data_IF_422059769642
#
_entry.id   IF_422059769642
#
_cell.length_a   1.000
_cell.length_b   1.000
_cell.length_c   1.000
_cell.angle_alpha   90.00
_cell.angle_beta   90.00
_cell.angle_gamma   90.00
#
_symmetry.space_group_name_H-M   'P 1'
#
loop_
_entity.id
_entity.type
_entity.pdbx_description
1 polymer ?
#
# COMPACT_ATOMS: atom_id res chain seq x y z
N UNK A 1 8.28 1.71 16.91
CA UNK A 1 7.54 1.84 16.32
C UNK A 1 7.08 0.91 14.77
N UNK A 2 6.58 0.34 14.27
CA UNK A 2 6.88 0.20 12.91
C UNK A 2 6.12 0.49 12.15
N UNK A 3 6.73 0.18 11.11
CA UNK A 3 7.06 1.48 10.08
C UNK A 3 5.55 1.51 9.05
N UNK A 4 4.71 0.40 9.40
CA UNK A 4 3.19 0.68 8.50
C UNK A 4 2.65 -0.07 9.84
N UNK A 5 0.88 0.09 9.59
CA UNK A 5 0.33 -0.62 10.85
C UNK A 5 -1.69 -0.64 9.91
N UNK A 6 -2.38 -1.00 10.34
CA UNK A 6 -4.00 -1.06 10.07
C UNK A 6 -4.61 -0.89 11.23
N UNK A 7 -5.22 0.59 11.08
CA UNK A 7 -6.32 0.87 12.13
C UNK A 7 -7.69 0.54 11.50
N UNK A 8 -8.94 0.41 12.60
CA UNK A 8 -10.22 0.12 11.97
C UNK A 8 -10.38 -1.09 12.30
N UNK A 9 -11.13 -2.21 10.86
CA UNK A 9 -12.07 -3.29 11.12
C UNK A 9 -10.59 -4.20 11.47
N UNK A 10 -10.50 -5.41 12.87
CA UNK A 10 -10.05 -6.23 13.24
C UNK A 10 -9.71 -7.36 12.31
N UNK A 11 -10.73 -7.51 11.25
CA UNK A 11 -10.66 -8.46 10.01
C UNK A 11 -9.60 -8.10 8.96
N UNK A 12 -9.11 -7.07 8.85
CA UNK A 12 -7.71 -6.19 8.39
C UNK A 12 -6.40 -6.82 8.65
N UNK A 13 -5.65 -7.33 7.96
CA UNK A 13 -4.56 -8.00 8.04
C UNK A 13 -3.48 -7.48 6.92
N UNK A 14 -2.44 -6.90 7.48
CA UNK A 14 -1.57 -7.14 6.48
C UNK A 14 -0.31 -7.70 6.56
N UNK A 15 -0.88 -8.44 5.21
CA UNK A 15 0.45 -9.46 4.71
C UNK A 15 1.92 -9.71 4.46
N UNK A 16 1.82 -8.52 3.63
CA UNK A 16 3.48 -8.41 2.65
C UNK A 16 3.54 -7.04 2.68
N UNK A 17 4.68 -6.54 3.66
CA UNK A 17 5.68 -5.19 2.92
C UNK A 17 6.47 -5.53 1.86
N UNK A 18 6.70 -5.24 0.95
CA UNK A 18 7.62 -5.52 -0.25
C UNK A 18 8.63 -4.13 -0.84
N UNK A 19 9.66 -4.18 -1.63
CA UNK A 19 9.80 -2.87 -2.75
C UNK A 19 9.65 -3.23 -3.60
N UNK A 20 8.93 -2.31 -4.12
CA UNK A 20 8.26 -2.46 -5.67
C UNK A 20 9.24 -3.17 -6.70
N UNK A 21 8.84 -3.76 -7.85
CA UNK A 21 10.32 -4.69 -8.43
C UNK A 21 10.30 -3.99 -9.51
N UNK A 22 9.57 -3.26 -9.85
CA UNK A 22 10.21 -1.87 -11.06
C UNK A 22 10.89 -0.19 -10.43
N UNK A 23 10.41 -0.33 -9.48
CA UNK A 23 11.30 0.95 -8.73
C UNK A 23 13.04 0.90 -9.54
N UNK A 24 13.30 2.19 -9.83
CA UNK A 24 14.91 2.33 -9.83
C UNK A 24 15.93 1.55 -9.26
N UNK A 25 15.80 1.62 -7.74
CA UNK A 25 16.85 0.63 -7.27
C UNK A 25 16.80 -0.65 -6.92
N UNK A 26 15.88 -1.58 -7.33
CA UNK A 26 15.74 -2.67 -7.40
C UNK A 26 15.02 -3.48 -8.68
N UNK A 27 15.37 -3.28 -9.32
CA UNK A 27 14.53 -3.38 -11.57
C UNK A 27 16.09 -3.98 -11.43
N UNK A 28 15.95 -5.18 -12.51
CA UNK A 28 17.16 -6.02 -13.07
C UNK A 28 17.03 -5.87 -14.69
N UNK A 29 16.33 -4.61 -15.06
CA UNK A 29 16.36 -4.83 -16.40
C UNK A 29 15.48 -5.82 -17.44
N UNK A 30 14.42 -6.58 -16.57
CA UNK A 30 13.83 -7.00 -17.16
C UNK A 30 12.22 -6.22 -17.42
N UNK A 31 11.93 -5.59 -16.60
CA UNK A 31 10.87 -4.39 -16.34
C UNK A 31 10.94 -3.12 -17.40
N UNK A 32 10.43 -2.67 -17.26
CA UNK A 32 9.94 -0.84 -17.66
C UNK A 32 10.64 0.03 -16.22
N UNK A 33 11.34 0.19 -16.39
CA UNK A 33 12.03 0.90 -14.71
C UNK A 33 10.96 2.12 -14.41
N UNK A 34 10.40 2.26 -13.28
CA UNK A 34 10.05 3.21 -12.47
C UNK A 34 10.93 4.07 -11.77
N UNK A 35 10.75 5.47 -12.17
CA UNK A 35 11.15 6.21 -11.18
C UNK A 35 10.95 6.27 -9.56
N UNK A 36 11.59 6.49 -8.81
CA UNK A 36 11.68 6.65 -7.14
C UNK A 36 11.54 5.32 -6.75
N UNK A 37 11.25 5.21 -5.38
CA UNK A 37 11.11 4.16 -4.67
C UNK A 37 9.97 3.82 -4.10
N UNK A 38 8.75 3.10 -4.52
CA UNK A 38 8.12 2.73 -3.83
C UNK A 38 7.99 1.61 -2.84
N UNK A 39 7.00 1.45 -1.59
CA UNK A 39 6.64 0.27 -0.75
C UNK A 39 5.20 -0.61 -1.10
N UNK A 40 4.88 -1.77 -1.31
CA UNK A 40 4.13 -2.59 -1.83
C UNK A 40 3.72 -2.98 -0.58
N UNK A 41 2.69 -2.84 -0.39
CA UNK A 41 1.14 -3.44 0.40
C UNK A 41 0.13 -3.93 0.33
N UNK A 42 -0.09 -5.47 0.62
CA UNK A 42 -0.91 -6.47 0.84
C UNK A 42 -1.93 -6.43 2.23
N UNK A 43 -2.90 -6.21 1.85
CA UNK A 43 -4.09 -6.11 3.04
C UNK A 43 -5.00 -6.84 2.48
N UNK A 44 -5.85 -7.93 3.50
CA UNK A 44 -6.91 -9.05 3.06
C UNK A 44 -7.75 -8.58 4.31
N UNK A 45 -8.91 -9.13 3.81
CA UNK A 45 -10.04 -9.60 4.91
C UNK A 45 -10.11 -10.85 5.37
N UNK A 46 -10.09 -11.33 7.01
CA UNK A 46 -10.16 -12.34 7.35
C UNK A 46 -11.24 -12.94 7.59
N UNK A 47 -12.84 -12.33 7.48
CA UNK A 47 -13.62 -12.45 8.25
C UNK A 47 -14.99 -12.55 7.25
N UNK A 48 -14.59 -12.24 5.88
CA UNK A 48 -16.02 -11.97 4.60
C UNK A 48 -16.71 -10.78 4.78
N UNK A 49 -16.05 -9.93 5.35
CA UNK A 49 -16.88 -8.73 5.47
C UNK A 49 -17.00 -7.39 4.74
N UNK A 50 -17.47 -6.63 4.14
CA UNK A 50 -16.81 -5.41 4.12
C UNK A 50 -16.47 -4.51 5.10
N UNK A 51 -14.56 -4.69 5.16
CA UNK A 51 -14.09 -4.02 6.12
C UNK A 51 -13.44 -2.66 5.56
N UNK A 52 -13.16 -1.36 6.31
CA UNK A 52 -12.86 0.34 6.12
C UNK A 52 -11.93 0.06 7.69
N UNK A 53 -11.01 0.90 6.88
CA UNK A 53 -9.39 1.19 7.78
C UNK A 53 -8.60 2.37 7.63
N UNK A 54 -7.80 2.30 8.15
CA UNK A 54 -6.38 3.58 7.87
C UNK A 54 -5.33 2.12 7.58
N UNK A 55 -5.01 2.42 6.13
CA UNK A 55 -3.47 2.26 6.41
C UNK A 55 -2.49 3.39 6.62
N UNK A 56 -1.78 3.45 8.09
CA UNK A 56 -0.82 4.17 8.78
C UNK A 56 0.43 4.19 8.12
N UNK A 57 1.41 5.21 8.46
CA UNK A 57 2.77 4.90 8.18
C UNK A 57 3.44 5.63 9.42
N UNK A 58 4.71 5.10 9.66
CA UNK A 58 5.39 5.60 10.87
C UNK A 58 6.04 7.33 10.31
N UNK A 59 7.33 7.33 10.30
CA UNK A 59 8.66 8.31 9.90
C UNK A 59 8.68 8.69 8.72
N UNK A 60 7.70 7.85 7.58
CA UNK A 60 8.22 7.70 6.13
C UNK A 60 7.69 8.99 5.60
N UNK A 61 7.92 9.51 4.53
CA UNK A 61 7.26 10.48 3.69
C UNK A 61 7.07 9.81 2.58
N UNK A 62 5.33 9.76 2.08
CA UNK A 62 4.67 8.98 1.20
C UNK A 62 4.05 10.43 0.54
N UNK A 63 4.58 10.42 -0.37
CA UNK A 63 4.05 11.28 -1.96
C UNK A 63 2.89 11.16 -2.48
N UNK A 64 2.02 9.83 -2.94
CA UNK A 64 1.21 9.30 -3.66
C UNK A 64 0.50 7.86 -3.02
N UNK A 65 -0.37 7.75 -2.83
CA UNK A 65 -0.59 5.88 -2.58
C UNK A 65 -1.63 5.37 -3.77
N UNK A 66 -1.51 4.40 -3.91
CA UNK A 66 -2.74 3.46 -4.98
C UNK A 66 -3.02 2.50 -4.78
N UNK A 67 -4.17 1.85 -4.88
CA UNK A 67 -4.60 0.95 -4.95
C UNK A 67 -4.61 -0.03 -6.25
N UNK A 68 -3.81 -1.00 -6.20
CA UNK A 68 -2.94 -1.31 -7.94
C UNK A 68 -3.48 -2.82 -7.84
N UNK A 69 -3.41 -3.64 -8.93
CA UNK A 69 -3.45 -5.20 -9.09
C UNK A 69 -2.37 -5.78 -8.64
N UNK A 70 -2.23 -7.21 -8.73
CA UNK A 70 -1.38 -7.90 -7.93
C UNK A 70 0.12 -7.67 -8.71
N UNK A 71 0.16 -6.82 -10.22
CA UNK A 71 1.42 -6.88 -10.68
C UNK A 71 1.57 -5.30 -10.64
N UNK A 72 1.29 -4.98 -9.19
CA UNK A 72 2.03 -3.16 -9.15
C UNK A 72 1.30 -2.36 -10.58
N UNK A 73 0.32 -3.00 -11.23
CA UNK A 73 -0.15 -1.93 -12.10
C UNK A 73 -1.11 -0.67 -11.41
N UNK A 74 -1.02 0.71 -11.16
CA UNK A 74 -1.69 1.20 -10.44
C UNK A 74 -3.24 1.67 -10.74
N UNK A 75 -4.27 1.58 -9.99
CA UNK A 75 -5.86 1.30 -10.46
C UNK A 75 -6.16 2.83 -10.05
N UNK A 76 -6.43 2.79 -8.98
CA UNK A 76 -6.57 3.95 -8.28
C UNK A 76 -5.80 4.64 -7.45
N UNK A 77 -5.52 6.05 -7.53
CA UNK A 77 -5.22 6.83 -6.53
C UNK A 77 -5.65 6.98 -5.23
N UNK A 78 -5.28 7.00 -4.23
CA UNK A 78 -6.07 7.37 -3.03
C UNK A 78 -5.55 8.71 -2.23
N UNK A 79 -6.36 9.02 -1.74
CA UNK A 79 -6.23 10.55 -0.85
C UNK A 79 -5.43 10.25 0.43
N UNK A 80 -4.20 11.17 0.35
CA UNK A 80 -2.81 11.22 1.81
C UNK A 80 -3.52 11.95 2.17
N UNK A 81 -3.63 11.46 3.93
CA UNK A 81 -3.17 12.19 4.69
C UNK A 81 -2.49 12.48 5.46
N UNK A 82 -1.76 13.87 5.12
CA UNK A 82 -0.40 14.10 5.15
C UNK A 82 -0.19 14.50 6.81
N UNK A 83 -1.04 15.00 7.51
CA UNK A 83 -1.11 15.14 9.07
C UNK A 83 -1.25 13.73 9.59
N UNK A 84 -1.94 13.10 9.65
CA UNK A 84 -2.41 11.82 9.82
C UNK A 84 -1.51 10.46 9.51
N UNK A 85 -0.44 10.96 8.99
CA UNK A 85 0.17 10.11 7.83
C UNK A 85 -0.62 8.62 7.73
N UNK A 86 -1.89 8.81 6.63
CA UNK A 86 -2.62 7.39 6.45
C UNK A 86 -2.79 7.56 4.93
N UNK A 87 -4.16 7.04 5.21
CA UNK A 87 -4.92 6.62 3.68
C UNK A 87 -6.09 5.93 4.43
N UNK A 88 -7.54 6.46 4.16
CA UNK A 88 -8.67 5.38 3.99
C UNK A 88 -8.14 4.00 2.96
N UNK A 89 -8.95 3.26 3.43
CA UNK A 89 -8.54 2.12 2.70
C UNK A 89 -10.13 0.99 3.07
N UNK A 90 -10.43 0.71 1.60
CA UNK A 90 -11.97 -0.32 1.88
C UNK A 90 -11.76 -1.50 1.06
N UNK A 91 -11.44 -2.87 1.80
CA UNK A 91 -11.27 -4.06 1.04
C UNK A 91 -12.48 -4.91 1.67
N UNK A 92 -13.15 -5.94 0.31
CA UNK A 92 -14.25 -6.11 0.39
C UNK A 92 -14.16 -7.49 0.83
N UNK A 93 -15.59 -7.94 1.12
CA UNK A 93 -15.49 -10.12 1.85
C UNK A 93 -14.39 -10.86 0.72
N UNK A 94 -13.18 -10.86 1.94
CA UNK A 94 -12.14 -12.02 1.24
C UNK A 94 -11.26 -11.15 -0.06
N UNK A 95 -11.24 -9.92 0.02
CA UNK A 95 -10.67 -9.16 -1.01
C UNK A 95 -8.93 -9.43 -0.82
N UNK A 96 -8.32 -9.54 -1.44
CA UNK A 96 -6.88 -8.95 -1.16
C UNK A 96 -6.22 -7.86 -2.05
N UNK A 97 -6.17 -6.64 -1.42
CA UNK A 97 -5.86 -5.50 -1.91
C UNK A 97 -4.42 -5.28 -1.79
N UNK A 98 -3.87 -4.87 -3.12
CA UNK A 98 -2.65 -4.44 -3.11
C UNK A 98 -2.79 -3.38 -3.18
N UNK A 99 -1.90 -1.87 -2.08
CA UNK A 99 -1.14 -0.80 -2.54
C UNK A 99 0.05 -0.30 -2.71
N UNK A 100 0.32 0.44 -3.15
CA UNK A 100 1.59 1.10 -3.68
C UNK A 100 1.73 2.28 -3.23
N UNK A 101 2.65 2.32 -2.08
CA UNK A 101 3.07 3.79 -1.28
C UNK A 101 4.35 4.35 -2.16
N UNK A 102 3.75 5.28 -2.95
CA UNK A 102 5.67 6.03 -3.70
C UNK A 102 5.89 7.12 -2.28
N UNK A 103 7.15 7.38 -1.82
CA UNK A 103 8.28 7.68 -0.98
C UNK A 103 8.61 8.77 -1.79
N UNK A 104 8.85 10.00 -1.05
CA UNK A 104 9.29 11.58 -1.34
C UNK A 104 10.90 11.05 -0.88
N UNK A 105 11.82 11.40 -2.44
CA UNK A 105 12.90 11.37 -2.45
C UNK A 105 13.55 12.58 -1.95
#
# INVERSE_FOLDING_TARGET
MSAFRIEGSEGLVLDTVKRGEDDEDVSRSDLPVRKGKSVILRVYDTLGGRARGFLRWGPLKVAKVWKCNILEDDLEALKVEREAKGVEIEVRAFEVATYRLLLES
#
